data_IF_698616565757
#
_entry.id   IF_698616565757
#
_cell.length_a   1.000
_cell.length_b   1.000
_cell.length_c   1.000
_cell.angle_alpha   90.00
_cell.angle_beta   90.00
_cell.angle_gamma   90.00
#
_symmetry.space_group_name_H-M   'P 1'
#
loop_
_entity.id
_entity.type
_entity.pdbx_description
1 polymer ?
2 non-polymer ?
#
# COMPACT_ATOMS: atom_id res chain seq x y z
N UNK A 1 6.11 6.93 -2.74
CA UNK A 1 5.93 8.16 -1.86
C UNK A 1 7.33 8.12 -1.20
N UNK A 2 7.46 8.40 0.05
CA UNK A 2 8.67 8.32 0.81
C UNK A 2 9.78 7.48 0.20
N UNK A 3 10.64 7.00 1.12
CA UNK A 3 11.83 6.37 0.61
C UNK A 3 12.40 5.12 1.00
N UNK A 4 11.93 4.36 1.96
CA UNK A 4 12.78 3.16 2.25
C UNK A 4 12.73 2.19 1.10
N UNK A 5 13.73 2.28 0.32
CA UNK A 5 14.11 1.34 -0.77
C UNK A 5 13.51 2.08 -1.98
N UNK A 6 12.24 2.33 -1.71
CA UNK A 6 11.38 3.10 -2.60
C UNK A 6 9.92 3.01 -2.24
N UNK A 7 9.26 2.28 -3.04
CA UNK A 7 7.78 2.10 -3.10
C UNK A 7 7.75 2.08 -4.66
N UNK A 8 8.73 2.77 -5.21
CA UNK A 8 8.94 2.71 -6.68
C UNK A 8 9.39 1.21 -6.79
N UNK A 9 10.50 0.95 -6.12
CA UNK A 9 11.09 -0.38 -6.04
C UNK A 9 10.14 -1.39 -5.35
N UNK A 10 9.49 -0.90 -4.30
CA UNK A 10 8.57 -1.72 -3.51
C UNK A 10 7.23 -2.03 -4.19
N UNK A 11 6.67 -1.05 -4.86
CA UNK A 11 5.38 -1.23 -5.53
C UNK A 11 5.60 -2.21 -6.70
N UNK A 12 6.75 -2.02 -7.33
CA UNK A 12 7.14 -2.79 -8.51
C UNK A 12 7.62 -4.21 -8.26
N UNK A 13 8.12 -4.49 -7.08
CA UNK A 13 8.69 -5.81 -6.77
C UNK A 13 7.76 -6.67 -5.95
N UNK A 14 6.85 -6.05 -5.22
CA UNK A 14 5.89 -6.76 -4.38
C UNK A 14 4.44 -6.37 -4.57
N UNK A 15 4.18 -5.07 -4.52
CA UNK A 15 2.85 -4.48 -4.60
C UNK A 15 2.14 -4.51 -5.94
N UNK A 16 2.89 -4.66 -6.99
CA UNK A 16 2.53 -4.71 -8.38
C UNK A 16 1.37 -5.66 -8.71
N UNK A 17 1.61 -6.89 -8.30
CA UNK A 17 0.79 -8.06 -8.51
C UNK A 17 -0.71 -7.88 -8.47
N UNK A 18 -1.22 -6.98 -7.65
CA UNK A 18 -2.68 -6.82 -7.56
C UNK A 18 -3.12 -5.38 -7.78
N UNK A 19 -2.35 -4.46 -7.26
CA UNK A 19 -2.63 -3.03 -7.29
C UNK A 19 -2.43 -2.46 -8.68
N UNK A 20 -1.57 -3.11 -9.45
CA UNK A 20 -1.26 -2.68 -10.84
C UNK A 20 -2.50 -2.86 -11.71
N UNK A 21 -2.91 -4.11 -11.80
CA UNK A 21 -4.14 -4.47 -12.56
C UNK A 21 -5.33 -3.91 -11.78
N UNK A 22 -5.62 -4.56 -10.68
CA UNK A 22 -6.71 -4.25 -9.74
C UNK A 22 -7.25 -5.65 -9.31
N UNK A 23 -6.36 -6.62 -9.56
CA UNK A 23 -6.63 -8.02 -9.28
C UNK A 23 -7.13 -8.25 -7.85
N UNK A 24 -8.32 -8.80 -7.77
CA UNK A 24 -8.96 -9.12 -6.47
C UNK A 24 -9.68 -7.93 -5.86
N UNK A 25 -9.76 -6.87 -6.61
CA UNK A 25 -10.39 -5.60 -6.28
C UNK A 25 -9.42 -4.70 -5.51
N UNK A 26 -8.14 -4.98 -5.74
CA UNK A 26 -7.03 -4.22 -5.15
C UNK A 26 -7.09 -2.78 -5.65
N UNK A 27 -7.25 -1.87 -4.72
CA UNK A 27 -7.24 -0.43 -5.04
C UNK A 27 -5.97 -0.16 -5.85
N UNK A 28 -6.19 0.17 -7.09
CA UNK A 28 -5.19 0.44 -8.11
C UNK A 28 -4.39 1.70 -7.86
N UNK A 29 -3.23 1.72 -8.51
CA UNK A 29 -2.20 2.75 -8.39
C UNK A 29 -2.50 4.06 -9.10
N UNK A 30 -2.43 5.12 -8.31
CA UNK A 30 -2.64 6.50 -8.81
C UNK A 30 -4.07 6.91 -8.51
N UNK A 31 -4.89 5.91 -8.27
CA UNK A 31 -6.32 6.08 -7.99
C UNK A 31 -6.53 6.82 -6.66
N UNK A 32 -6.24 8.10 -6.74
CA UNK A 32 -6.35 9.05 -5.62
C UNK A 32 -7.62 8.85 -4.81
N UNK A 33 -8.73 8.73 -5.53
CA UNK A 33 -10.04 8.52 -4.91
C UNK A 33 -10.07 7.33 -3.94
N UNK A 34 -10.16 6.13 -4.50
CA UNK A 34 -10.24 4.89 -3.77
C UNK A 34 -9.45 4.88 -2.45
N UNK A 35 -8.19 5.25 -2.56
CA UNK A 35 -7.26 5.26 -1.44
C UNK A 35 -7.64 6.27 -0.36
N UNK A 36 -8.29 7.31 -0.77
CA UNK A 36 -8.72 8.42 0.09
C UNK A 36 -9.76 8.03 1.12
N UNK A 37 -10.86 7.47 0.69
CA UNK A 37 -11.98 7.08 1.55
C UNK A 37 -11.51 5.99 2.53
N UNK A 38 -10.39 5.42 2.18
CA UNK A 38 -9.65 4.42 2.93
C UNK A 38 -8.95 5.04 4.14
N UNK A 39 -8.10 6.02 3.82
CA UNK A 39 -7.37 6.71 4.91
C UNK A 39 -8.45 7.26 5.87
N UNK A 40 -9.45 7.83 5.22
CA UNK A 40 -10.60 8.44 5.92
C UNK A 40 -11.07 7.50 7.04
N UNK A 41 -11.41 6.30 6.59
CA UNK A 41 -11.90 5.19 7.37
C UNK A 41 -10.98 4.74 8.49
N UNK A 42 -9.68 4.85 8.31
CA UNK A 42 -8.69 4.41 9.29
C UNK A 42 -7.73 5.45 9.84
N UNK A 43 -8.13 6.69 9.85
CA UNK A 43 -7.44 7.84 10.37
C UNK A 43 -6.12 8.28 9.82
N UNK A 44 -5.96 8.32 8.50
CA UNK A 44 -4.76 8.74 7.81
C UNK A 44 -3.89 7.63 7.24
N UNK A 45 -2.65 8.00 6.96
CA UNK A 45 -1.56 7.21 6.40
C UNK A 45 -1.12 6.11 7.37
N UNK A 46 -1.76 6.12 8.52
CA UNK A 46 -1.59 5.14 9.59
C UNK A 46 -3.06 4.66 9.83
N UNK A 47 -3.35 3.61 9.15
CA UNK A 47 -4.63 2.91 9.10
C UNK A 47 -4.51 2.10 7.80
N UNK A 48 -3.45 2.44 7.07
CA UNK A 48 -3.19 1.72 5.80
C UNK A 48 -1.96 0.85 6.10
N UNK A 49 -1.03 1.53 6.79
CA UNK A 49 0.24 0.89 7.16
C UNK A 49 -0.03 -0.05 8.33
N UNK A 50 -0.76 0.46 9.31
CA UNK A 50 -1.12 -0.39 10.47
C UNK A 50 -2.01 -1.51 9.88
N UNK A 51 -2.61 -1.17 8.75
CA UNK A 51 -3.50 -2.06 8.02
C UNK A 51 -2.78 -3.11 7.19
N UNK A 52 -1.77 -2.69 6.44
CA UNK A 52 -1.03 -3.61 5.57
C UNK A 52 -0.34 -4.71 6.39
N UNK A 53 0.32 -4.31 7.45
CA UNK A 53 1.05 -5.18 8.36
C UNK A 53 0.20 -6.35 8.89
N UNK A 54 -1.04 -6.00 9.16
CA UNK A 54 -2.06 -6.88 9.71
C UNK A 54 -2.64 -7.71 8.57
N UNK A 55 -2.90 -6.98 7.50
CA UNK A 55 -3.52 -7.50 6.27
C UNK A 55 -5.03 -7.47 6.43
N UNK A 56 -5.73 -7.50 5.31
CA UNK A 56 -7.18 -7.46 5.25
C UNK A 56 -7.75 -8.22 4.07
N UNK A 57 -8.41 -9.31 4.40
CA UNK A 57 -9.10 -10.23 3.53
C UNK A 57 -8.26 -10.97 2.49
N UNK A 58 -8.01 -10.34 1.38
CA UNK A 58 -7.30 -10.93 0.24
C UNK A 58 -5.99 -10.18 0.00
N UNK A 59 -5.92 -9.08 0.70
CA UNK A 59 -4.70 -8.24 0.77
C UNK A 59 -3.90 -9.06 1.80
N UNK A 60 -2.80 -9.60 1.35
CA UNK A 60 -1.94 -10.43 2.22
C UNK A 60 -1.28 -9.50 3.23
N UNK A 61 -1.11 -10.00 4.44
CA UNK A 61 -0.53 -9.21 5.54
C UNK A 61 0.87 -8.70 5.25
N UNK A 62 1.13 -7.51 5.72
CA UNK A 62 2.36 -6.75 5.62
C UNK A 62 2.63 -6.35 4.17
N UNK A 63 1.62 -5.80 3.52
CA UNK A 63 1.80 -5.42 2.08
C UNK A 63 2.23 -6.74 1.39
N UNK A 64 3.38 -7.18 1.79
CA UNK A 64 4.27 -8.24 1.63
C UNK A 64 5.65 -7.56 1.31
N UNK A 65 6.62 -8.37 1.43
CA UNK A 65 8.04 -8.27 1.52
C UNK A 65 7.87 -8.18 3.14
N UNK A 66 8.07 -9.41 3.58
CA UNK A 66 8.03 -9.73 5.00
C UNK A 66 9.43 -9.32 5.50
N UNK A 67 10.09 -8.58 4.64
CA UNK A 67 11.43 -8.04 4.79
C UNK A 67 11.34 -6.56 5.23
N UNK A 68 10.49 -5.84 4.53
CA UNK A 68 10.25 -4.44 4.68
C UNK A 68 10.26 -3.89 6.10
N UNK A 69 10.80 -2.67 6.17
CA UNK A 69 10.75 -1.94 7.49
C UNK A 69 9.36 -1.27 7.36
N UNK A 70 8.96 -0.55 8.36
CA UNK A 70 7.67 0.13 8.39
C UNK A 70 7.68 1.37 7.50
N UNK A 71 8.84 1.94 7.35
CA UNK A 71 9.11 3.14 6.57
C UNK A 71 8.96 2.90 5.07
N UNK A 72 9.19 1.69 4.64
CA UNK A 72 9.11 1.30 3.23
C UNK A 72 7.68 1.01 2.80
N UNK A 73 7.00 0.44 3.77
CA UNK A 73 5.59 0.01 3.60
C UNK A 73 4.73 1.25 3.41
N UNK A 74 5.19 2.32 4.02
CA UNK A 74 4.48 3.61 4.00
C UNK A 74 4.80 4.43 2.76
N UNK A 75 6.01 4.22 2.25
CA UNK A 75 6.50 4.92 1.06
C UNK A 75 5.86 4.30 -0.19
N UNK A 76 5.50 3.04 -0.05
CA UNK A 76 4.87 2.30 -1.16
C UNK A 76 3.35 2.48 -1.07
N UNK A 77 2.93 2.99 0.07
CA UNK A 77 1.52 3.29 0.33
C UNK A 77 1.39 4.74 -0.15
N UNK A 78 2.38 5.52 0.21
CA UNK A 78 2.46 6.93 -0.21
C UNK A 78 2.33 7.03 -1.74
N UNK A 79 2.99 6.12 -2.45
CA UNK A 79 2.97 6.09 -3.90
C UNK A 79 2.03 5.13 -4.61
N UNK A 80 1.12 4.51 -3.92
CA UNK A 80 0.11 3.65 -4.59
C UNK A 80 -1.10 4.63 -4.62
N UNK A 81 -1.20 5.31 -3.51
CA UNK A 81 -2.13 6.25 -3.03
C UNK A 81 -2.31 7.61 -3.68
N UNK A 82 -1.21 8.31 -3.70
CA UNK A 82 -1.22 9.77 -4.12
C UNK A 82 -0.82 10.31 -2.71
N UNK A 83 -1.74 10.02 -1.82
CA UNK A 83 -1.65 10.28 -0.39
C UNK A 83 -3.10 10.55 0.09
X LIG B 1 -5.67 -3.13 -0.05
X LIG B 1 -1.18 -1.90 1.04
X LIG B 1 0.33 -5.15 -2.09
X LIG B 1 -3.99 -7.01 -2.49
X LIG B 1 -4.61 -2.48 0.47
X LIG B 1 -4.68 -1.32 1.33
X LIG B 1 -3.44 -0.98 1.63
X LIG B 1 -2.56 -1.93 0.98
X LIG B 1 -3.01 0.12 2.49
X LIG B 1 -5.95 -0.67 1.79
X LIG B 1 -6.36 -1.43 3.05
X LIG B 1 -7.47 -0.69 3.82
X LIG B 1 -8.52 -0.41 3.25
X LIG B 1 -7.18 -0.41 4.97
X LIG B 1 -0.36 -2.66 0.30
X LIG B 1 1.09 -2.59 0.31
X LIG B 1 1.56 -3.52 -0.59
X LIG B 1 0.35 -4.14 -1.16
X LIG B 1 1.91 -1.65 1.17
X LIG B 1 3.08 -3.82 -0.97
X LIG B 1 3.94 -4.10 0.27
X LIG B 1 -0.69 -6.01 -2.38
X LIG B 1 -0.53 -7.25 -3.10
X LIG B 1 -1.75 -7.82 -3.20
X LIG B 1 -2.68 -6.89 -2.59
X LIG B 1 0.78 -7.85 -3.65
X LIG B 1 -2.10 -9.20 -3.94
X LIG B 1 -1.65 -10.53 -3.35
X LIG B 1 -4.76 -6.02 -1.91
X LIG B 1 -6.15 -6.14 -1.94
X LIG B 1 -6.67 -5.07 -1.27
X LIG B 1 -5.59 -4.28 -0.79
X LIG B 1 -6.87 -7.30 -2.64
X LIG B 1 -8.11 -4.83 -1.05
X LIG B 1 -8.48 -5.79 0.09
X LIG B 1 -9.79 -5.29 0.66
X LIG B 1 -10.80 -6.06 0.64
X LIG B 1 -9.66 -4.11 1.05
X LIG B 1 -3.30 -2.85 0.25
X LIG B 1 -0.74 -3.59 -0.60
X LIG B 1 -1.99 -5.84 -2.09
X LIG B 1 -4.42 -4.91 -1.21
X LIG B 1 -2.54 -4.33 -0.95
#
# INVERSE_FOLDING_TARGET
GGGARSGDDVVAKYCNACHGTGLLNAPKVGDSAAWKTRADAKGGLDGLLAQSLSGLNAMPPKGTCADCSDDELKAAIGKMSGL
HEM CHA CHB CHC CHD C1A C2A C3A C4A CMA CAA CBA CGA O1A O2A C1B C2B C3B C4B CMB CAB CBB C1C C2C C3C C4C CMC CAC CBC C1D C2D C3D C4D CMD CAD CBD CGD O1D O2D NA NB NC ND FE
#
